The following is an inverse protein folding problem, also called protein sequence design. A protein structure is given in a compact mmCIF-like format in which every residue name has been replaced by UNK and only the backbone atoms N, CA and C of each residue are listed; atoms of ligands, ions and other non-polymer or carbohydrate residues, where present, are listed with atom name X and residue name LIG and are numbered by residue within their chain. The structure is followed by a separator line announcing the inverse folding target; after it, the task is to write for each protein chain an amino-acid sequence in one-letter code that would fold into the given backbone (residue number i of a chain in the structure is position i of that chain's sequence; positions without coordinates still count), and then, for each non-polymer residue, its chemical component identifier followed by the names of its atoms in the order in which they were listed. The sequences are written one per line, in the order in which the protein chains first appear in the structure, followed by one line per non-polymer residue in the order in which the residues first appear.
data_IF_352646775115
#
_entry.id   IF_352646775115
#
_cell.length_a   1.000
_cell.length_b   1.000
_cell.length_c   1.000
_cell.angle_alpha   90.00
_cell.angle_beta   90.00
_cell.angle_gamma   90.00
#
_symmetry.space_group_name_H-M   'P 1'
#
loop_
_entity.id
_entity.type
_entity.pdbx_description
1 polymer ?
#
# COMPACT_ATOMS: atom_id res chain seq x y z
N UNK A 1 15.27 -10.90 60.56
CA UNK A 1 14.40 -10.20 59.72
C UNK A 1 14.27 -9.00 59.75
N UNK A 2 14.88 -7.63 59.52
CA UNK A 2 13.79 -6.59 59.29
C UNK A 2 13.47 -5.92 58.12
N UNK A 3 11.64 -6.34 58.09
CA UNK A 3 11.41 -6.26 56.81
C UNK A 3 11.78 -4.46 56.80
N UNK A 4 11.80 -4.24 55.59
CA UNK A 4 11.80 -2.83 54.98
C UNK A 4 10.33 -2.31 54.88
N UNK A 5 9.75 -1.74 55.34
CA UNK A 5 8.39 -1.22 55.61
C UNK A 5 8.53 -0.13 54.39
N UNK A 6 8.82 -0.08 53.36
CA UNK A 6 9.09 0.83 51.82
C UNK A 6 7.95 0.02 51.40
N UNK A 7 6.76 0.64 50.77
CA UNK A 7 6.14 0.30 50.09
C UNK A 7 6.53 0.50 48.86
N UNK A 8 8.13 -0.59 47.94
CA UNK A 8 8.43 -0.21 46.93
C UNK A 8 7.36 -0.64 45.89
N UNK A 9 7.24 -0.08 44.82
CA UNK A 9 6.41 -0.88 43.48
C UNK A 9 7.40 -1.48 42.65
N UNK A 10 8.08 -2.34 43.27
CA UNK A 10 9.18 -2.67 42.74
C UNK A 10 10.11 -4.23 43.39
N UNK A 11 10.34 -5.28 43.19
CA UNK A 11 11.00 -6.18 43.78
C UNK A 11 12.23 -5.51 44.32
N UNK A 12 12.41 -5.74 45.79
CA UNK A 12 14.07 -5.11 45.98
C UNK A 12 14.29 -6.28 47.11
N UNK A 13 15.76 -6.80 47.37
CA UNK A 13 16.17 -7.02 48.18
C UNK A 13 17.41 -6.59 48.39
N UNK A 14 17.52 -6.92 49.68
CA UNK A 14 19.10 -6.53 50.92
C UNK A 14 19.74 -7.91 50.97
N UNK A 15 21.45 -7.84 50.87
CA UNK A 15 21.91 -8.56 50.96
C UNK A 15 22.99 -8.40 51.02
N UNK A 16 23.76 -9.21 51.79
CA UNK A 16 25.07 -8.94 52.57
C UNK A 16 26.64 -9.39 51.65
N UNK A 17 27.35 -9.26 52.48
CA UNK A 17 28.85 -9.77 51.48
C UNK A 17 28.87 -11.13 50.62
N UNK A 18 28.38 -12.14 51.89
CA UNK A 18 28.54 -13.31 52.03
C UNK A 18 26.87 -13.68 50.87
N UNK A 19 26.27 -12.91 50.53
CA UNK A 19 25.22 -13.78 49.42
C UNK A 19 23.79 -13.67 49.95
N UNK A 20 23.63 -13.78 51.71
CA UNK A 20 22.67 -13.69 52.72
C UNK A 20 21.59 -12.67 52.18
N UNK A 21 20.46 -12.77 52.38
CA UNK A 21 19.18 -11.96 52.33
C UNK A 21 19.05 -11.65 53.31
N UNK A 22 19.45 -10.04 53.77
CA UNK A 22 19.29 -9.33 54.81
C UNK A 22 18.07 -8.29 54.80
N UNK A 23 17.07 -8.44 53.97
CA UNK A 23 15.85 -7.91 53.53
C UNK A 23 15.40 -7.90 52.21
N UNK A 24 14.05 -7.73 52.31
CA UNK A 24 13.48 -8.32 50.80
C UNK A 24 11.84 -7.35 50.79
N UNK A 25 11.34 -6.95 49.74
CA UNK A 25 10.34 -6.65 49.45
C UNK A 25 8.78 -7.22 49.70
N UNK A 26 7.83 -7.23 50.01
CA UNK A 26 6.55 -7.93 49.52
C UNK A 26 6.29 -8.55 48.35
N UNK A 27 6.63 -7.55 47.26
CA UNK A 27 6.95 -8.28 45.63
C UNK A 27 7.71 -9.46 45.39
N UNK A 28 9.04 -8.99 46.06
CA UNK A 28 9.95 -9.99 45.91
C UNK A 28 9.74 -11.35 46.93
N UNK A 29 9.32 -11.57 47.90
CA UNK A 29 8.58 -12.65 48.48
C UNK A 29 7.47 -13.25 47.70
N UNK A 30 6.76 -11.95 46.83
CA UNK A 30 5.78 -13.06 45.87
C UNK A 30 6.23 -13.72 44.85
N UNK A 31 7.20 -12.99 44.43
CA UNK A 31 7.91 -13.74 43.03
C UNK A 31 8.68 -14.56 43.02
N UNK A 32 9.88 -14.64 44.22
CA UNK A 32 10.67 -15.24 44.32
C UNK A 32 10.86 -16.34 45.51
N UNK A 33 11.25 -17.59 45.33
CA UNK A 33 11.56 -18.00 46.11
C UNK A 33 12.78 -17.94 47.07
N UNK A 34 12.43 -16.93 47.86
CA UNK A 34 13.48 -16.48 49.23
C UNK A 34 13.47 -17.55 50.47
N UNK A 35 13.07 -18.88 50.49
CA UNK A 35 12.91 -20.14 51.65
C UNK A 35 14.62 -20.34 52.25
N UNK A 36 15.39 -20.35 51.15
CA UNK A 36 16.45 -20.57 51.07
C UNK A 36 17.67 -19.43 51.80
N UNK A 37 17.32 -17.90 52.18
CA UNK A 37 17.70 -17.37 52.51
C UNK A 37 19.36 -16.47 52.06
N UNK A 38 19.61 -17.17 51.14
CA UNK A 38 20.84 -16.79 49.88
C UNK A 38 20.29 -16.54 48.13
N UNK A 39 20.95 -15.77 48.12
CA UNK A 39 20.51 -14.83 46.47
C UNK A 39 21.05 -15.97 45.57
N UNK A 40 21.83 -16.93 45.82
CA UNK A 40 22.85 -17.74 45.15
C UNK A 40 21.70 -18.74 44.89
N UNK A 41 20.45 -19.03 45.67
CA UNK A 41 19.33 -20.06 44.94
C UNK A 41 18.60 -19.72 43.84
N UNK A 42 18.36 -18.32 43.78
CA UNK A 42 16.93 -17.62 43.17
C UNK A 42 17.84 -17.51 41.96
N UNK A 43 19.42 -17.44 41.22
CA UNK A 43 20.42 -17.14 40.53
C UNK A 43 20.69 -18.33 39.58
N UNK A 44 20.87 -18.12 38.30
CA UNK A 44 21.45 -19.32 37.62
C UNK A 44 23.38 -19.59 37.47
N UNK A 45 24.02 -20.43 37.84
CA UNK A 45 25.43 -21.25 38.30
C UNK A 45 26.59 -19.81 37.26
N UNK A 46 25.81 -20.05 35.77
CA UNK A 46 26.34 -18.79 34.80
C UNK A 46 26.17 -17.47 35.46
N UNK A 47 25.34 -17.13 36.33
CA UNK A 47 24.88 -15.24 36.72
C UNK A 47 25.45 -15.14 38.17
N UNK A 48 25.72 -16.64 38.64
CA UNK A 48 26.53 -16.45 40.17
C UNK A 48 28.05 -15.98 39.75
N UNK A 49 28.83 -16.18 38.45
CA UNK A 49 30.05 -16.03 38.18
C UNK A 49 29.83 -14.42 37.79
N UNK A 50 29.14 -13.70 37.18
CA UNK A 50 28.49 -12.30 36.92
C UNK A 50 28.42 -11.08 38.55
N UNK A 51 27.92 -12.21 39.24
CA UNK A 51 27.94 -11.39 40.62
C UNK A 51 29.50 -11.62 41.45
N UNK A 52 30.00 -12.56 41.46
CA UNK A 52 30.87 -12.58 42.08
C UNK A 52 32.04 -11.50 41.33
N UNK A 53 32.22 -11.15 40.47
CA UNK A 53 32.54 -9.93 39.82
C UNK A 53 32.91 -8.50 40.25
N UNK A 54 31.36 -8.32 40.48
CA UNK A 54 31.02 -6.94 41.59
C UNK A 54 30.94 -7.16 43.02
N UNK A 55 31.41 -7.96 43.70
CA UNK A 55 31.67 -8.54 44.62
C UNK A 55 32.83 -7.19 45.61
N UNK A 56 33.51 -6.59 44.67
CA UNK A 56 34.47 -5.82 44.72
C UNK A 56 34.47 -4.20 44.70
N UNK A 57 33.68 -3.78 43.76
CA UNK A 57 33.30 -2.50 43.82
C UNK A 57 33.03 -2.20 44.58
N UNK A 58 33.90 -1.07 45.45
CA UNK A 58 33.83 -0.03 46.14
C UNK A 58 33.21 0.99 46.04
N UNK A 59 31.85 1.30 45.99
CA UNK A 59 31.65 2.74 45.47
C UNK A 59 29.88 3.22 45.90
N UNK A 60 29.62 4.45 46.35
CA UNK A 60 28.07 4.79 46.10
C UNK A 60 27.44 4.77 45.07
N UNK A 61 28.31 4.13 43.68
CA UNK A 61 27.51 4.07 42.59
C UNK A 61 26.94 2.88 41.96
N UNK A 62 25.72 2.88 41.10
CA UNK A 62 24.37 2.14 40.63
C UNK A 62 25.25 1.43 39.58
N UNK A 63 25.56 -0.52 39.81
CA UNK A 63 25.82 -1.16 39.02
C UNK A 63 24.22 -1.61 38.05
N UNK A 64 24.16 -2.22 37.21
CA UNK A 64 23.36 -2.83 36.44
C UNK A 64 23.69 -4.04 35.46
N UNK A 65 23.61 -4.84 35.70
CA UNK A 65 23.56 -5.78 35.06
C UNK A 65 22.41 -6.43 34.69
N UNK A 66 22.62 -7.63 33.81
CA UNK A 66 21.20 -8.67 33.40
C UNK A 66 21.45 -9.81 34.12
N UNK A 67 21.07 -10.55 34.35
CA UNK A 67 20.61 -12.09 35.37
C UNK A 67 19.55 -12.87 34.85
N UNK A 68 19.83 -14.20 34.43
CA UNK A 68 18.69 -14.85 34.86
C UNK A 68 18.41 -15.45 36.07
N UNK A 69 17.10 -14.89 36.53
CA UNK A 69 16.53 -15.57 37.92
C UNK A 69 15.35 -16.85 37.98
N UNK A 70 15.75 -17.88 38.65
CA UNK A 70 14.33 -19.12 39.06
C UNK A 70 13.20 -17.70 39.43
N UNK A 71 12.29 -17.89 38.78
CA UNK A 71 10.75 -17.28 39.16
C UNK A 71 9.60 -18.56 40.02
N UNK A 72 8.72 -18.39 40.73
CA UNK A 72 7.93 -19.55 41.57
C UNK A 72 6.95 -19.51 40.00
N UNK A 73 6.71 -18.77 38.78
CA UNK A 73 5.64 -18.88 37.78
C UNK A 73 6.79 -19.57 36.68
N UNK A 74 8.12 -19.32 36.41
CA UNK A 74 8.55 -19.85 35.33
C UNK A 74 10.34 -20.09 35.92
N UNK A 75 10.63 -21.44 35.40
CA UNK A 75 11.68 -22.16 35.74
C UNK A 75 13.43 -20.86 35.41
N UNK A 76 13.29 -19.98 34.24
CA UNK A 76 13.95 -18.86 34.66
C UNK A 76 13.39 -17.94 33.68
N UNK A 77 13.51 -16.65 34.10
CA UNK A 77 13.48 -15.21 33.49
C UNK A 77 14.25 -14.13 33.78
N UNK A 78 14.86 -13.60 32.66
CA UNK A 78 15.71 -12.52 32.57
C UNK A 78 15.43 -11.59 33.21
N UNK A 79 16.05 -10.76 34.11
CA UNK A 79 15.78 -9.25 34.73
C UNK A 79 17.27 -8.22 34.55
N UNK A 80 16.90 -7.04 34.63
CA UNK A 80 17.60 -6.19 34.87
C UNK A 80 17.86 -5.94 35.97
N UNK A 81 19.01 -5.93 36.58
CA UNK A 81 19.58 -5.93 38.38
C UNK A 81 20.08 -4.51 38.16
N UNK A 82 19.67 -3.68 39.25
CA UNK A 82 20.08 -2.33 39.92
C UNK A 82 20.77 -2.66 40.90
N UNK A 83 22.13 -2.73 41.14
CA UNK A 83 23.12 -2.72 42.63
C UNK A 83 23.29 -1.72 43.16
N UNK A 84 23.47 -1.18 44.59
CA UNK A 84 24.06 -0.45 45.08
C UNK A 84 24.97 -0.85 46.55
N UNK A 85 25.84 -0.51 46.40
CA UNK A 85 26.42 -0.91 48.15
C UNK A 85 25.97 0.32 48.94
N UNK A 86 25.40 -0.10 50.32
CA UNK A 86 25.25 1.02 51.68
C UNK A 86 26.52 0.85 52.17
N UNK A 87 26.46 2.18 52.76
CA UNK A 87 27.60 2.05 54.18
C UNK A 87 27.91 1.32 55.02
N UNK A 88 26.97 0.70 55.15
CA UNK A 88 26.22 -0.63 56.45
C UNK A 88 27.20 -1.82 55.12
N UNK A 89 27.59 -2.11 54.57
CA UNK A 89 28.28 -3.12 53.69
C UNK A 89 26.72 -4.46 53.24
N UNK A 90 25.88 -3.75 52.96
CA UNK A 90 24.53 -4.24 52.02
C UNK A 90 24.46 -4.25 51.02
N UNK A 91 24.54 -4.85 49.77
CA UNK A 91 24.10 -4.75 48.69
C UNK A 91 22.38 -4.62 48.35
N UNK A 92 22.00 -3.21 48.39
CA UNK A 92 21.07 -2.73 47.70
C UNK A 92 20.62 -3.15 46.01
N UNK A 93 19.19 -4.34 46.07
CA UNK A 93 19.32 -4.58 44.49
C UNK A 93 17.78 -4.48 44.19
N UNK A 94 17.73 -3.96 42.72
CA UNK A 94 16.50 -3.67 42.49
C UNK A 94 15.79 -4.36 41.28
N UNK A 95 14.92 -5.51 40.69
CA UNK A 95 14.65 -6.35 40.37
C UNK A 95 13.71 -6.03 39.02
N UNK A 96 14.53 -5.57 37.90
CA UNK A 96 13.00 -5.22 36.94
C UNK A 96 12.78 -6.14 35.82
N UNK A 97 11.76 -7.17 35.68
CA UNK A 97 11.81 -8.20 34.24
C UNK A 97 11.84 -8.00 32.84
N UNK A 98 12.57 -8.29 31.90
CA UNK A 98 12.61 -8.05 31.24
C UNK A 98 11.44 -8.82 30.05
N UNK A 99 10.15 -8.14 29.87
CA UNK A 99 9.18 -8.89 29.66
C UNK A 99 9.35 -9.74 28.13
N UNK A 100 9.25 -11.00 27.65
CA UNK A 100 9.31 -10.97 26.28
C UNK A 100 7.42 -10.74 25.93
N UNK A 101 6.81 -9.76 26.77
CA UNK A 101 5.89 -9.27 25.81
C UNK A 101 5.90 -8.67 24.58
N UNK A 102 7.17 -7.72 24.66
CA UNK A 102 7.17 -6.92 23.97
C UNK A 102 8.30 -7.10 22.30
N UNK A 103 8.93 -8.87 23.28
CA UNK A 103 9.16 -9.30 21.29
C UNK A 103 7.86 -10.23 20.95
N UNK A 104 7.25 -10.63 21.72
CA UNK A 104 5.58 -10.72 20.65
C UNK A 104 4.73 -10.00 20.21
N UNK A 105 4.83 -9.05 20.87
CA UNK A 105 4.36 -7.55 20.00
C UNK A 105 5.19 -6.96 18.63
N UNK A 106 6.83 -7.23 18.58
CA UNK A 106 7.54 -7.14 17.42
C UNK A 106 7.06 -7.97 16.76
N UNK A 107 7.27 -9.32 16.75
CA UNK A 107 6.96 -10.22 15.90
C UNK A 107 5.39 -9.99 15.04
N UNK A 108 4.65 -9.65 15.82
CA UNK A 108 3.37 -9.38 15.04
C UNK A 108 3.13 -8.59 14.62
N UNK A 109 3.86 -7.27 15.14
CA UNK A 109 3.73 -5.88 13.82
C UNK A 109 4.74 -6.04 12.88
N UNK A 110 5.84 -7.39 12.55
CA UNK A 110 7.00 -7.16 11.86
C UNK A 110 5.55 -8.28 10.24
N UNK A 111 5.34 -9.20 11.47
CA UNK A 111 4.45 -9.87 10.92
C UNK A 111 3.18 -9.60 9.47
N UNK A 112 2.28 -8.41 10.06
CA UNK A 112 1.23 -7.05 9.93
C UNK A 112 2.15 -6.39 8.84
N UNK A 113 3.13 -5.63 8.79
CA UNK A 113 3.74 -4.74 7.72
C UNK A 113 4.00 -5.45 7.03
N UNK A 114 4.88 -7.36 7.08
CA UNK A 114 5.06 -7.86 5.71
C UNK A 114 3.69 -8.02 4.60
N UNK A 115 2.79 -8.16 5.88
CA UNK A 115 1.66 -8.91 5.06
C UNK A 115 0.64 -7.59 4.27
N UNK A 116 0.87 -6.51 4.49
CA UNK A 116 0.62 -5.25 4.45
C UNK A 116 1.38 -4.93 3.11
N UNK A 117 3.00 -5.00 2.83
CA UNK A 117 3.65 -5.02 1.70
C UNK A 117 3.26 -5.94 0.69
N UNK A 118 2.99 -7.19 0.95
CA UNK A 118 2.57 -7.71 -0.05
C UNK A 118 1.52 -8.05 -0.41
N UNK A 119 0.36 -6.75 -0.06
CA UNK A 119 -0.77 -6.95 -0.50
C UNK A 119 -0.64 -5.83 -1.13
N UNK A 120 0.36 -4.63 -0.87
CA UNK A 120 0.17 -3.38 -1.71
C UNK A 120 1.11 -3.85 -3.02
N UNK A 121 2.36 -4.86 -3.03
CA UNK A 121 2.64 -5.18 -4.72
C UNK A 121 1.66 -5.68 -5.09
N UNK A 122 1.01 -7.09 -4.50
CA UNK A 122 -0.30 -7.51 -5.76
C UNK A 122 -0.97 -6.59 -6.04
N UNK A 123 -1.86 -5.32 -5.13
CA UNK A 123 -2.48 -4.40 -5.44
C UNK A 123 -1.89 -3.77 -6.67
N UNK A 124 -0.75 -3.34 -6.54
CA UNK A 124 -0.02 -2.60 -7.37
C UNK A 124 -0.06 -3.40 -8.91
N UNK A 125 0.23 -4.66 -8.96
CA UNK A 125 0.55 -5.36 -10.28
C UNK A 125 -0.91 -5.58 -10.80
N UNK A 126 -2.00 -5.52 -9.99
CA UNK A 126 -3.52 -6.02 -10.49
C UNK A 126 -4.12 -4.65 -10.99
N UNK A 127 -3.63 -3.46 -10.52
CA UNK A 127 -3.64 -2.13 -11.42
C UNK A 127 -2.59 -1.72 -12.32
N UNK A 128 -1.92 -2.47 -12.50
CA UNK A 128 -0.70 -2.68 -13.91
C UNK A 128 -1.57 -3.15 -14.84
N UNK A 129 -2.00 -4.71 -14.53
CA UNK A 129 -2.84 -5.25 -15.83
C UNK A 129 -3.88 -4.58 -15.85
N UNK A 130 -4.74 -3.94 -14.93
CA UNK A 130 -5.86 -3.67 -15.37
C UNK A 130 -5.58 -1.93 -16.14
N UNK A 131 -4.65 -1.61 -16.02
CA UNK A 131 -4.13 -0.18 -16.53
C UNK A 131 -4.09 -0.68 -18.16
N UNK A 132 -3.52 -1.95 -18.53
CA UNK A 132 -2.99 -2.11 -19.92
C UNK A 132 -4.11 -3.02 -20.17
N UNK A 133 -4.92 -3.29 -19.95
CA UNK A 133 -6.36 -4.15 -20.40
C UNK A 133 -6.97 -3.25 -21.06
N UNK A 134 -7.19 -2.13 -20.03
CA UNK A 134 -7.98 -0.63 -20.42
C UNK A 134 -6.90 0.05 -21.49
N UNK A 135 -5.95 0.10 -21.24
CA UNK A 135 -5.15 0.87 -22.74
C UNK A 135 -5.59 -0.12 -24.35
N UNK A 136 -5.43 -1.94 -24.28
CA UNK A 136 -5.97 -2.25 -25.22
C UNK A 136 -7.32 -2.35 -25.69
N UNK A 137 -7.95 -1.90 -24.87
CA UNK A 137 -9.67 -1.93 -24.96
C UNK A 137 -9.61 -0.36 -25.49
N UNK A 138 -9.01 0.70 -25.28
CA UNK A 138 -9.19 1.82 -26.05
C UNK A 138 -8.60 1.88 -27.20
N UNK A 139 -7.37 0.92 -27.80
CA UNK A 139 -7.06 0.56 -29.04
C UNK A 139 -7.63 -0.20 -29.71
N UNK A 140 -8.57 -1.07 -29.51
CA UNK A 140 -9.49 -1.90 -30.42
C UNK A 140 -10.80 -1.02 -29.89
N UNK A 141 -11.16 0.73 -29.58
CA UNK A 141 -12.53 0.91 -29.53
C UNK A 141 -12.46 2.19 -30.68
N UNK A 142 -11.60 2.61 -31.81
CA UNK A 142 -11.70 2.71 -32.96
C UNK A 142 -11.08 2.17 -34.11
N UNK A 143 -11.47 0.97 -34.35
CA UNK A 143 -10.77 -0.07 -35.34
C UNK A 143 -11.30 0.53 -36.85
N UNK A 144 -9.87 0.76 -37.57
CA UNK A 144 -10.09 1.62 -38.77
C UNK A 144 -10.72 0.16 -39.66
N UNK A 145 -12.15 0.55 -40.33
CA UNK A 145 -12.51 -1.00 -40.94
C UNK A 145 -12.28 -0.47 -42.44
N UNK A 146 -12.20 -0.73 -42.92
CA UNK A 146 -12.43 -0.77 -44.59
C UNK A 146 -13.44 -1.72 -45.24
N UNK A 147 -14.51 -0.60 -45.83
CA UNK A 147 -15.39 -1.17 -46.09
C UNK A 147 -15.49 -1.34 -47.64
N UNK A 148 -14.87 -0.51 -48.39
CA UNK A 148 -14.46 -0.34 -49.83
C UNK A 148 -13.07 0.10 -50.55
N UNK A 149 -12.46 0.20 -51.45
CA UNK A 149 -11.71 1.15 -51.89
C UNK A 149 -11.39 2.34 -51.93
N UNK A 150 -12.89 2.96 -51.52
CA UNK A 150 -13.15 4.42 -51.56
C UNK A 150 -13.52 4.68 -50.01
N UNK A 151 -14.12 3.77 -48.90
CA UNK A 151 -15.12 4.02 -48.10
C UNK A 151 -14.34 3.12 -46.80
N UNK A 152 -14.16 4.21 -45.84
CA UNK A 152 -14.40 3.36 -44.67
C UNK A 152 -14.76 3.52 -43.41
N UNK A 153 -14.66 3.22 -42.34
CA UNK A 153 -15.46 3.42 -41.06
C UNK A 153 -14.30 3.44 -39.99
N UNK A 154 -14.97 4.38 -39.14
CA UNK A 154 -14.52 4.48 -37.13
C UNK A 154 -15.82 4.45 -36.60
N UNK A 155 -15.71 3.40 -36.09
CA UNK A 155 -16.89 3.14 -34.78
C UNK A 155 -16.30 3.43 -33.73
N UNK A 156 -17.44 4.10 -32.39
CA UNK A 156 -16.70 5.14 -31.58
C UNK A 156 -17.48 3.89 -30.65
N UNK A 157 -17.39 3.16 -29.34
CA UNK A 157 -18.02 2.36 -28.74
C UNK A 157 -17.73 2.95 -26.91
N UNK A 158 -18.79 3.14 -26.24
CA UNK A 158 -18.94 3.63 -24.91
C UNK A 158 -18.76 4.80 -24.74
N UNK A 159 -17.77 5.44 -23.39
CA UNK A 159 -17.94 6.81 -23.55
C UNK A 159 -16.76 7.84 -24.28
N UNK A 160 -16.91 8.77 -24.54
CA UNK A 160 -15.86 9.87 -25.17
C UNK A 160 -15.15 10.68 -24.30
N UNK A 161 -13.87 10.53 -24.42
CA UNK A 161 -12.98 11.16 -23.16
C UNK A 161 -11.90 11.70 -24.09
N UNK A 162 -11.12 12.56 -23.49
CA UNK A 162 -10.01 12.95 -24.27
C UNK A 162 -8.69 11.66 -24.34
N UNK A 163 -8.73 11.12 -23.58
CA UNK A 163 -7.62 9.89 -23.45
C UNK A 163 -8.16 8.79 -24.93
N UNK A 164 -9.57 8.82 -24.71
CA UNK A 164 -9.93 7.76 -25.83
C UNK A 164 -9.70 8.02 -26.82
N UNK A 165 -9.96 9.65 -27.37
CA UNK A 165 -9.91 9.92 -27.97
C UNK A 165 -8.75 9.78 -29.22
N UNK A 166 -7.65 10.52 -27.96
CA UNK A 166 -6.40 11.01 -28.04
C UNK A 166 -5.17 9.04 -28.84
N UNK A 167 -5.69 8.27 -28.04
CA UNK A 167 -5.67 7.11 -28.42
C UNK A 167 -5.64 6.13 -29.34
N UNK A 168 -7.03 6.61 -29.73
CA UNK A 168 -7.40 6.12 -31.74
C UNK A 168 -6.81 7.29 -32.55
N UNK A 169 -6.65 8.45 -31.86
CA UNK A 169 -6.29 9.82 -33.43
C UNK A 169 -5.01 8.90 -34.24
N UNK A 170 -4.56 8.55 -33.62
CA UNK A 170 -2.77 8.60 -34.37
C UNK A 170 -3.15 7.43 -35.30
N UNK A 171 -3.90 6.52 -34.98
CA UNK A 171 -4.19 5.13 -35.62
C UNK A 171 -4.96 5.26 -37.02
N UNK A 172 -5.91 5.88 -36.60
CA UNK A 172 -7.21 6.51 -37.91
C UNK A 172 -6.35 7.58 -38.57
N UNK A 173 -5.55 8.48 -37.88
CA UNK A 173 -4.97 9.45 -39.11
C UNK A 173 -3.81 8.74 -39.95
N UNK A 174 -3.33 7.77 -39.36
CA UNK A 174 -2.08 6.38 -40.42
C UNK A 174 -2.84 5.93 -41.73
N UNK A 175 -3.95 5.14 -40.84
CA UNK A 175 -4.61 4.01 -41.22
C UNK A 175 -5.42 4.86 -42.47
N UNK A 176 -6.30 6.19 -42.44
CA UNK A 176 -6.91 6.72 -43.42
C UNK A 176 -5.57 7.04 -44.65
N UNK A 177 -4.62 7.92 -43.95
CA UNK A 177 -3.65 8.13 -45.06
C UNK A 177 -3.03 7.55 -45.70
N UNK A 178 -2.36 6.12 -45.48
CA UNK A 178 -2.64 5.68 -46.39
C UNK A 178 -3.74 4.49 -47.17
N UNK A 179 -4.51 4.85 -47.14
CA UNK A 179 -5.56 3.98 -48.33
C UNK A 179 -6.25 5.50 -48.78
N UNK A 180 -6.61 5.36 -50.00
CA UNK A 180 -7.06 6.48 -50.76
C UNK A 180 -8.45 6.41 -50.71
N UNK A 181 -8.95 6.60 -49.46
CA UNK A 181 -10.70 6.68 -49.15
C UNK A 181 -10.85 8.06 -49.38
N UNK A 182 -12.11 8.20 -50.03
CA UNK A 182 -12.60 9.24 -50.13
C UNK A 182 -14.01 9.52 -49.37
N UNK A 183 -14.49 8.77 -48.58
CA UNK A 183 -15.94 8.45 -47.37
C UNK A 183 -15.09 8.05 -46.24
N UNK A 184 -15.12 8.98 -45.28
CA UNK A 184 -15.03 8.31 -43.84
C UNK A 184 -16.40 8.13 -42.82
N UNK A 185 -16.85 7.01 -42.40
CA UNK A 185 -17.83 7.64 -41.57
C UNK A 185 -17.57 6.97 -40.19
N UNK A 186 -17.67 7.63 -39.46
CA UNK A 186 -17.61 7.65 -37.85
C UNK A 186 -19.07 7.01 -37.58
N UNK A 187 -18.97 6.18 -36.76
CA UNK A 187 -19.93 5.38 -35.72
C UNK A 187 -20.16 5.28 -34.32
N UNK A 188 -21.40 6.44 -34.01
CA UNK A 188 -21.52 6.80 -33.27
C UNK A 188 -22.56 6.08 -31.96
N UNK A 189 -23.05 5.10 -32.96
CA UNK A 189 -24.37 3.93 -32.19
C UNK A 189 -23.98 3.58 -30.68
N UNK A 190 -23.04 2.94 -30.72
CA UNK A 190 -22.23 2.35 -29.54
C UNK A 190 -22.18 3.65 -28.22
N UNK A 191 -21.68 4.83 -28.50
CA UNK A 191 -21.33 5.80 -27.76
C UNK A 191 -22.65 6.13 -26.73
N UNK A 192 -21.72 6.59 -25.51
CA UNK A 192 -22.20 6.41 -24.44
C UNK A 192 -22.52 7.68 -23.55
N UNK A 193 -21.97 8.08 -22.13
CA UNK A 193 -21.90 9.48 -22.01
C UNK A 193 -20.62 10.33 -22.93
N UNK A 194 -20.67 11.67 -23.23
CA UNK A 194 -20.07 12.44 -23.96
C UNK A 194 -19.66 13.63 -23.06
N UNK A 195 -18.21 13.50 -22.93
CA UNK A 195 -17.39 14.68 -21.73
C UNK A 195 -16.84 15.77 -23.09
N UNK A 196 -17.13 16.74 -22.46
CA UNK A 196 -16.79 17.55 -23.44
C UNK A 196 -15.41 17.98 -23.51
N UNK A 197 -14.77 17.55 -22.76
CA UNK A 197 -12.85 17.41 -23.21
C UNK A 197 -12.87 16.38 -24.50
N UNK A 198 -13.94 15.12 -24.46
CA UNK A 198 -13.82 14.27 -25.24
C UNK A 198 -14.42 14.88 -27.17
N UNK A 199 -15.01 16.07 -26.82
CA UNK A 199 -15.54 16.26 -27.59
C UNK A 199 -14.57 17.28 -28.55
N UNK A 200 -14.13 17.84 -27.63
CA UNK A 200 -13.31 19.15 -28.10
C UNK A 200 -11.72 18.21 -29.13
N UNK A 201 -11.05 16.96 -28.58
CA UNK A 201 -10.48 16.05 -28.84
C UNK A 201 -10.57 15.62 -30.72
N UNK A 202 -12.11 14.97 -30.24
CA UNK A 202 -12.72 14.83 -31.49
C UNK A 202 -12.97 15.65 -32.43
N UNK A 203 -13.43 16.68 -32.31
CA UNK A 203 -13.40 18.10 -33.24
C UNK A 203 -11.97 17.92 -33.57
N UNK A 204 -11.31 17.98 -32.94
CA UNK A 204 -9.63 18.24 -33.33
C UNK A 204 -9.02 17.07 -33.94
N UNK A 205 -9.51 15.94 -34.23
CA UNK A 205 -9.32 14.89 -34.82
C UNK A 205 -9.94 14.71 -36.76
N UNK A 206 -11.59 14.99 -36.51
CA UNK A 206 -11.83 15.47 -37.53
C UNK A 206 -11.55 16.62 -38.19
N UNK A 207 -11.48 17.88 -37.78
CA UNK A 207 -10.63 18.52 -38.30
C UNK A 207 -8.92 18.03 -39.34
N UNK A 208 -8.32 17.34 -38.74
CA UNK A 208 -6.71 16.69 -38.90
C UNK A 208 -7.35 16.19 -39.87
N UNK A 209 -7.96 15.19 -39.82
CA UNK A 209 -8.67 13.88 -41.20
C UNK A 209 -8.62 14.52 -42.36
N UNK A 210 -9.86 15.82 -41.77
CA UNK A 210 -10.32 16.90 -43.41
C UNK A 210 -9.25 17.43 -44.04
N UNK A 211 -8.64 17.83 -43.41
CA UNK A 211 -7.31 19.24 -44.26
C UNK A 211 -6.24 17.86 -44.23
N UNK A 212 -6.17 16.85 -43.80
CA UNK A 212 -5.06 16.02 -44.41
C UNK A 212 -5.77 15.28 -45.81
N UNK A 213 -6.79 14.69 -45.97
CA UNK A 213 -7.33 14.11 -47.21
C UNK A 213 -8.43 14.99 -47.95
N UNK A 214 -8.94 16.01 -47.47
CA UNK A 214 -10.07 16.87 -48.27
C UNK A 214 -11.31 16.09 -48.29
N UNK A 215 -11.42 14.36 -47.86
CA UNK A 215 -12.17 13.49 -47.90
C UNK A 215 -13.94 14.01 -46.84
N UNK A 216 -14.68 13.36 -47.30
CA UNK A 216 -16.13 13.54 -46.68
C UNK A 216 -15.95 12.94 -45.41
N UNK A 217 -16.28 13.63 -44.72
CA UNK A 217 -16.88 12.80 -43.17
C UNK A 217 -18.23 13.01 -43.17
N UNK A 218 -18.25 11.62 -42.31
CA UNK A 218 -19.90 11.38 -42.06
C UNK A 218 -19.52 11.01 -40.70
N UNK A 219 -21.13 11.77 -40.15
CA UNK A 219 -21.44 10.74 -39.06
C UNK A 219 -22.37 10.29 -38.73
N UNK A 220 -22.67 9.14 -38.19
CA UNK A 220 -23.57 8.05 -38.07
C UNK A 220 -24.26 7.63 -37.06
N UNK A 221 -25.05 7.38 -36.52
CA UNK A 221 -25.64 6.62 -34.95
C UNK A 221 -25.78 7.37 -34.14
N UNK A 222 -25.90 8.87 -34.38
CA UNK A 222 -25.89 10.17 -33.49
C UNK A 222 -27.31 9.71 -32.50
N UNK A 223 -27.21 10.02 -31.13
CA UNK A 223 -28.02 9.45 -30.34
C UNK A 223 -28.69 11.37 -30.45
N UNK A 224 -30.10 11.91 -30.20
CA UNK A 224 -30.32 12.94 -29.87
C UNK A 224 -29.25 14.02 -29.22
N UNK A 225 -29.26 13.41 -27.94
CA UNK A 225 -28.67 14.43 -26.70
C UNK A 225 -27.28 14.85 -27.37
N UNK A 226 -26.53 13.87 -28.17
CA UNK A 226 -25.07 13.78 -28.57
C UNK A 226 -25.02 14.74 -29.72
N UNK A 227 -26.08 14.89 -30.62
CA UNK A 227 -26.70 15.81 -31.43
C UNK A 227 -26.60 17.55 -31.08
N UNK A 228 -27.01 17.62 -30.02
CA UNK A 228 -27.11 18.73 -29.37
C UNK A 228 -25.93 19.58 -28.47
N UNK A 229 -25.22 18.53 -28.28
CA UNK A 229 -24.01 19.02 -27.59
C UNK A 229 -23.07 19.29 -28.88
N UNK A 230 -22.59 18.45 -30.27
CA UNK A 230 -22.05 18.79 -31.41
C UNK A 230 -22.71 19.92 -31.87
N UNK A 231 -23.53 20.44 -32.24
CA UNK A 231 -24.52 21.63 -32.41
C UNK A 231 -23.67 22.75 -31.88
N UNK A 232 -23.36 22.69 -30.53
CA UNK A 232 -22.52 23.54 -30.23
C UNK A 232 -21.17 24.22 -30.17
N UNK A 233 -20.81 22.97 -31.27
CA UNK A 233 -19.51 23.11 -32.01
C UNK A 233 -19.11 23.21 -33.33
N UNK A 234 -20.16 23.82 -34.01
CA UNK A 234 -20.34 24.01 -35.46
C UNK A 234 -19.53 23.50 -36.13
N UNK A 235 -19.67 22.04 -35.89
CA UNK A 235 -19.36 21.00 -37.03
C UNK A 235 -19.76 20.98 -38.06
N UNK A 236 -20.78 21.58 -38.19
CA UNK A 236 -21.44 21.26 -39.91
C UNK A 236 -20.43 22.05 -40.82
N UNK A 237 -19.31 22.51 -41.03
CA UNK A 237 -18.77 22.97 -41.93
C UNK A 237 -17.51 21.74 -42.12
N UNK A 238 -17.47 20.86 -41.13
CA UNK A 238 -16.32 19.64 -41.33
C UNK A 238 -17.44 18.12 -41.82
N UNK A 239 -18.34 18.10 -41.40
CA UNK A 239 -19.22 16.63 -41.34
C UNK A 239 -20.62 16.75 -41.47
N UNK A 240 -20.96 15.93 -42.41
CA UNK A 240 -22.36 15.59 -43.11
C UNK A 240 -23.19 14.52 -41.93
N UNK A 241 -23.84 15.04 -41.57
CA UNK A 241 -25.29 13.97 -40.60
C UNK A 241 -26.10 13.01 -41.30
N UNK A 242 -25.98 11.67 -40.83
CA UNK A 242 -26.69 10.54 -41.94
C UNK A 242 -27.28 10.05 -40.22
N UNK A 243 -28.30 9.35 -40.84
CA UNK A 243 -28.95 8.58 -39.49
C UNK A 243 -28.56 7.59 -39.21
N UNK A 244 -28.07 6.41 -40.36
CA UNK A 244 -27.32 5.22 -40.53
C UNK A 244 -26.34 4.63 -41.43
N UNK A 245 -25.68 4.11 -41.18
CA UNK A 245 -24.99 2.70 -42.02
C UNK A 245 -25.92 2.10 -43.27
N UNK A 246 -26.98 1.60 -43.11
CA UNK A 246 -27.57 0.58 -44.21
C UNK A 246 -28.29 2.08 -45.18
N UNK A 247 -28.64 2.93 -44.95
CA UNK A 247 -28.82 4.44 -45.71
C UNK A 247 -27.91 4.50 -46.72
N UNK A 248 -26.59 4.85 -45.98
CA UNK A 248 -25.37 5.27 -46.82
C UNK A 248 -25.07 4.49 -47.87
N UNK A 249 -25.25 3.05 -47.07
CA UNK A 249 -24.90 1.69 -48.01
C UNK A 249 -25.60 1.77 -48.98
N UNK A 250 -26.95 1.71 -48.94
CA UNK A 250 -28.09 1.97 -50.26
C UNK A 250 -27.74 2.99 -51.00
N UNK A 251 -27.14 4.54 -50.58
CA UNK A 251 -27.01 5.54 -51.55
C UNK A 251 -25.70 5.17 -52.55
N UNK A 252 -24.64 4.44 -51.62
CA UNK A 252 -23.57 4.35 -52.30
C UNK A 252 -23.38 2.90 -53.28
N UNK A 253 -24.46 2.05 -52.74
CA UNK A 253 -24.45 0.71 -53.86
C UNK A 253 -25.51 0.99 -54.98
N UNK A 254 -26.11 2.11 -55.43
CA UNK A 254 -27.27 2.46 -56.57
C UNK A 254 -26.67 3.53 -57.04
N UNK A 255 -24.95 3.71 -57.07
CA UNK A 255 -24.53 4.38 -58.30
C UNK A 255 -23.32 3.40 -58.79
#
# INVERSE_FOLDING_TARGET
MQDLDLPLPLPYLRVDREGKITGSSALAQERFDLSKGHINSIIDEESIKKLSQFRWVSGLDSVKFELNMKTKDRALALFDVHLQWDLDDHANMILLPKDSANEKLTQKLMAIQHRLAETDFELLEKKEELEQVLRRLDELSGPFIPLSGELCMIPLFGDITADKINTISESCLQSVFKGNYEIILFDLTAVGEVRTDGVEKFIQLVKTLSFMTGNVIKLIGIKPDLAKVLNHYHLEQWVEFNHSLEQELRVYLNH
#
